data_IF_396381056989
#
_entry.id   IF_396381056989
#
_cell.length_a   1.000
_cell.length_b   1.000
_cell.length_c   1.000
_cell.angle_alpha   90.00
_cell.angle_beta   90.00
_cell.angle_gamma   90.00
#
_symmetry.space_group_name_H-M   'P 1'
#
loop_
_entity.id
_entity.type
_entity.pdbx_description
1 polymer ?
#
# COMPACT_ATOMS: atom_id res chain seq x y z
N UNK A 1 8.55 -3.98 15.01
CA UNK A 1 9.66 -4.57 13.55
C UNK A 1 9.67 -3.98 12.75
N UNK A 2 10.72 -3.19 12.21
CA UNK A 2 10.72 -2.26 10.89
C UNK A 2 10.42 -3.26 10.03
N UNK A 3 9.57 -3.44 9.13
CA UNK A 3 9.45 -4.51 8.29
C UNK A 3 8.77 -3.13 6.36
N UNK A 4 9.78 -3.41 5.42
CA UNK A 4 8.95 -2.48 4.48
C UNK A 4 8.55 -3.75 3.45
N UNK A 5 7.46 -3.49 2.61
CA UNK A 5 6.51 -4.00 2.08
C UNK A 5 6.76 -3.52 0.60
N UNK A 6 6.71 -4.73 -0.43
CA UNK A 6 6.51 -4.12 -1.95
C UNK A 6 5.15 -5.14 -2.15
N UNK A 7 4.56 -4.16 -2.81
CA UNK A 7 3.22 -5.56 -3.68
C UNK A 7 2.68 -5.28 -5.19
N UNK A 8 2.48 -6.06 -5.78
CA UNK A 8 2.40 -6.28 -7.00
C UNK A 8 1.28 -7.51 -7.17
N UNK A 9 0.18 -6.78 -7.98
CA UNK A 9 -0.51 -7.62 -8.52
C UNK A 9 -0.39 -8.55 -9.78
N UNK A 10 -0.80 -9.35 -9.76
CA UNK A 10 -0.64 -10.56 -10.68
C UNK A 10 -1.72 -10.89 -11.41
N UNK A 11 -1.16 -10.26 -13.00
CA UNK A 11 -2.21 -11.00 -14.09
C UNK A 11 -2.13 -11.75 -15.10
N UNK A 12 -2.74 -13.02 -15.50
CA UNK A 12 -1.85 -13.07 -16.46
C UNK A 12 -0.31 -13.70 -16.35
N UNK A 13 -0.02 -14.10 -15.05
CA UNK A 13 1.36 -13.80 -15.22
C UNK A 13 2.34 -13.02 -14.85
N UNK A 14 1.85 -11.30 -15.31
CA UNK A 14 2.66 -10.27 -15.01
C UNK A 14 2.25 -9.46 -14.44
N UNK A 15 3.51 -8.94 -13.46
CA UNK A 15 3.19 -8.13 -12.16
C UNK A 15 2.97 -6.68 -13.05
N UNK A 16 1.60 -6.44 -12.30
CA UNK A 16 1.67 -4.61 -12.23
C UNK A 16 2.67 -3.92 -12.25
N UNK A 17 3.39 -2.74 -12.92
CA UNK A 17 4.14 -2.09 -12.45
C UNK A 17 5.22 -2.61 -11.52
N UNK A 18 6.05 -3.59 -12.03
CA UNK A 18 6.77 -4.17 -10.96
C UNK A 18 7.70 -3.41 -10.36
N UNK A 19 8.28 -2.20 -11.41
CA UNK A 19 9.48 -1.17 -11.07
C UNK A 19 9.10 -0.22 -10.53
N UNK A 20 8.05 0.07 -10.43
CA UNK A 20 7.60 1.17 -9.44
C UNK A 20 7.11 0.54 -8.00
N UNK A 21 6.87 -1.09 -8.29
CA UNK A 21 6.82 -1.35 -6.71
C UNK A 21 8.03 -1.34 -6.11
N UNK A 22 9.19 -1.95 -6.93
CA UNK A 22 10.42 -2.71 -5.91
C UNK A 22 11.09 -0.86 -6.28
N UNK A 23 10.98 0.07 -6.54
CA UNK A 23 11.78 1.25 -6.59
C UNK A 23 11.07 1.82 -5.32
N UNK A 24 9.62 1.62 -4.89
CA UNK A 24 8.85 1.91 -3.74
C UNK A 24 9.36 1.35 -2.65
N UNK A 25 9.80 -0.16 -2.75
CA UNK A 25 9.99 -1.53 -1.79
C UNK A 25 11.56 -0.30 -1.35
N UNK A 26 12.59 -0.38 -2.42
CA UNK A 26 13.76 0.21 -2.02
C UNK A 26 13.78 1.68 -1.17
N UNK A 27 12.76 2.58 -1.27
CA UNK A 27 12.88 3.64 -1.03
C UNK A 27 12.20 3.54 0.61
N UNK A 28 11.34 2.42 0.86
CA UNK A 28 10.62 2.52 1.92
C UNK A 28 11.40 1.69 2.51
N UNK A 29 12.76 0.34 2.47
CA UNK A 29 13.72 0.25 2.81
C UNK A 29 14.59 1.91 3.88
N UNK A 30 15.18 2.46 2.62
CA UNK A 30 16.09 3.89 3.03
C UNK A 30 15.39 4.63 3.95
N UNK A 31 14.03 4.83 3.69
CA UNK A 31 13.33 5.90 4.69
C UNK A 31 13.34 5.45 6.09
N UNK A 32 13.67 3.93 6.52
CA UNK A 32 13.61 3.05 7.72
C UNK A 32 14.98 2.85 8.05
N UNK A 33 15.67 3.47 7.33
CA UNK A 33 17.36 3.42 8.18
C UNK A 33 18.28 1.98 7.56
N UNK A 34 17.59 1.51 6.61
CA UNK A 34 18.52 0.34 6.47
C UNK A 34 18.57 -0.11 4.55
N UNK A 35 19.41 -0.63 4.29
CA UNK A 35 19.73 -0.85 2.86
C UNK A 35 19.39 -2.45 2.00
N UNK A 36 18.18 -2.73 1.56
CA UNK A 36 18.39 -3.73 0.92
C UNK A 36 19.58 -4.51 0.62
N UNK A 37 20.08 -6.02 0.98
CA UNK A 37 21.26 -6.46 0.31
C UNK A 37 21.31 -6.96 -1.13
N UNK A 38 20.41 -6.88 -1.99
CA UNK A 38 20.11 -6.89 -3.63
C UNK A 38 19.94 -5.56 -4.02
N UNK A 39 20.50 -5.98 -5.19
CA UNK A 39 19.81 -4.53 -6.80
C UNK A 39 18.30 -4.70 -7.05
N UNK A 40 17.79 -3.73 -7.74
CA UNK A 40 16.37 -3.58 -8.45
C UNK A 40 16.05 -4.75 -8.91
N UNK A 41 17.26 -4.76 -9.91
CA UNK A 41 16.59 -6.43 -10.65
C UNK A 41 17.32 -7.35 -10.41
N UNK A 42 17.33 -7.66 -9.12
CA UNK A 42 18.09 -8.74 -8.61
C UNK A 42 16.58 -9.54 -8.21
N UNK A 43 15.41 -8.21 -7.31
CA UNK A 43 14.59 -8.25 -7.19
C UNK A 43 13.39 -8.66 -7.89
N UNK A 44 13.50 -7.62 -9.25
CA UNK A 44 12.40 -8.14 -10.19
C UNK A 44 12.61 -9.89 -10.72
N UNK A 45 13.61 -9.93 -10.61
CA UNK A 45 13.96 -10.91 -11.48
C UNK A 45 13.52 -12.30 -10.74
N UNK A 46 13.96 -11.99 -9.06
CA UNK A 46 13.20 -13.05 -8.70
C UNK A 46 12.05 -13.12 -8.02
N UNK A 47 11.13 -11.82 -8.15
CA UNK A 47 9.36 -12.12 -8.23
C UNK A 47 9.22 -12.53 -9.60
N UNK A 48 9.47 -12.17 -11.01
CA UNK A 48 9.04 -13.02 -11.73
C UNK A 48 9.44 -14.15 -11.66
N UNK A 49 10.63 -15.09 -11.28
CA UNK A 49 11.10 -16.09 -11.22
C UNK A 49 9.63 -16.96 -10.41
N UNK A 50 9.68 -16.74 -9.08
CA UNK A 50 9.17 -17.34 -8.11
C UNK A 50 7.54 -17.10 -8.33
N UNK A 51 7.02 -16.62 -9.70
CA UNK A 51 5.23 -16.56 -10.16
C UNK A 51 5.64 -17.83 -10.80
N UNK A 52 6.87 -17.53 -11.79
CA UNK A 52 6.23 -18.83 -13.18
C UNK A 52 6.78 -20.29 -11.93
N UNK A 53 7.94 -20.51 -11.05
CA UNK A 53 7.73 -21.58 -10.19
C UNK A 53 6.51 -21.91 -9.75
N UNK A 54 5.66 -21.17 -9.21
CA UNK A 54 4.48 -21.68 -8.53
C UNK A 54 3.39 -21.28 -9.22
N UNK A 55 3.52 -21.12 -11.02
CA UNK A 55 2.37 -21.17 -11.71
C UNK A 55 1.14 -20.13 -11.19
N UNK A 56 1.44 -19.19 -10.61
CA UNK A 56 0.21 -18.63 -10.45
C UNK A 56 0.41 -17.60 -11.42
N UNK A 57 -1.46 -17.47 -12.21
CA UNK A 57 -1.52 -17.16 -12.55
C UNK A 57 -2.40 -15.49 -12.79
N UNK A 58 -3.27 -15.46 -11.68
CA UNK A 58 -3.69 -14.09 -10.98
C UNK A 58 -3.41 -14.45 -9.42
N UNK A 59 -3.11 -13.56 -8.53
CA UNK A 59 -2.87 -13.61 -7.35
C UNK A 59 -1.56 -11.77 -6.97
N UNK A 60 -0.87 -11.96 -5.77
CA UNK A 60 -0.51 -11.09 -5.38
C UNK A 60 1.42 -11.50 -5.57
N UNK A 61 2.23 -10.67 -5.60
CA UNK A 61 3.66 -11.06 -5.50
C UNK A 61 4.01 -9.91 -4.21
N UNK A 62 4.39 -10.19 -3.26
CA UNK A 62 4.78 -9.35 -1.76
C UNK A 62 6.43 -9.74 -1.67
N UNK A 63 7.29 -9.05 -1.75
CA UNK A 63 8.62 -8.54 -1.29
C UNK A 63 8.69 -8.26 -0.05
N UNK A 64 9.10 -8.73 0.91
CA UNK A 64 9.27 -8.35 2.17
C UNK A 64 10.80 -8.14 2.75
N UNK A 65 11.63 -7.21 3.19
CA UNK A 65 12.72 -6.74 3.76
C UNK A 65 12.49 -6.58 5.23
N UNK A 66 13.00 -6.74 6.68
CA UNK A 66 13.38 -7.06 7.86
C UNK A 66 14.49 -6.61 8.24
N UNK A 67 15.06 -6.86 9.33
CA UNK A 67 15.94 -6.70 10.19
C UNK A 67 16.04 -7.71 11.15
N UNK A 68 16.95 -8.22 11.21
CA UNK A 68 17.50 -9.73 12.06
C UNK A 68 17.60 -9.82 13.41
N UNK A 69 17.67 -10.77 14.20
CA UNK A 69 17.50 -10.83 15.55
C UNK A 69 18.77 -10.75 16.44
N UNK A 70 19.93 -10.17 15.84
CA UNK A 70 20.62 -10.41 16.41
C UNK A 70 21.28 -8.96 17.22
N UNK A 71 20.66 -8.25 17.24
CA UNK A 71 20.30 -7.02 18.22
C UNK A 71 18.42 -7.00 18.87
N UNK A 72 18.00 -7.32 19.99
CA UNK A 72 17.44 -6.82 21.12
C UNK A 72 17.02 -5.68 21.71
N UNK A 73 17.23 -4.37 21.12
CA UNK A 73 17.79 -2.88 21.54
C UNK A 73 16.98 -2.06 20.32
N UNK A 74 16.61 -0.88 21.09
CA UNK A 74 16.00 0.20 20.06
C UNK A 74 17.38 0.39 19.15
N UNK A 75 18.31 0.41 19.16
CA UNK A 75 19.49 0.22 18.25
C UNK A 75 19.56 -1.17 17.67
N UNK A 76 19.50 -0.87 16.26
CA UNK A 76 19.38 -2.31 15.43
C UNK A 76 20.09 -1.90 14.18
N UNK A 77 21.46 -1.57 14.07
CA UNK A 77 22.16 -1.02 13.02
C UNK A 77 23.10 -2.15 12.69
N UNK A 78 23.39 -3.41 13.57
CA UNK A 78 24.71 -3.88 13.62
C UNK A 78 23.47 -5.32 13.15
N UNK A 79 22.33 -5.10 12.75
CA UNK A 79 20.97 -6.37 12.04
C UNK A 79 21.85 -6.52 10.84
N UNK A 80 21.10 -7.81 10.28
CA UNK A 80 21.13 -8.46 9.21
C UNK A 80 19.94 -8.24 8.56
N UNK A 81 19.58 -7.98 7.42
CA UNK A 81 18.81 -7.63 6.28
C UNK A 81 18.45 -8.68 6.02
N UNK A 82 17.19 -9.53 6.33
CA UNK A 82 16.68 -10.12 5.48
C UNK A 82 15.93 -9.77 4.20
N UNK A 83 15.36 -10.85 3.53
CA UNK A 83 14.09 -10.45 2.05
C UNK A 83 13.74 -11.65 1.69
N UNK A 84 12.77 -11.84 1.71
CA UNK A 84 11.64 -12.52 1.26
C UNK A 84 10.98 -12.43 -0.03
N UNK A 85 10.73 -13.05 -0.89
CA UNK A 85 9.33 -12.76 -1.63
C UNK A 85 8.27 -13.79 -1.45
N UNK A 86 7.47 -13.52 -1.26
CA UNK A 86 6.10 -14.54 -1.29
C UNK A 86 5.24 -14.12 -2.53
N UNK A 87 4.62 -15.10 -3.05
CA UNK A 87 3.31 -15.34 -4.15
C UNK A 87 2.19 -16.18 -3.39
N UNK A 88 0.88 -15.86 -4.45
CA UNK A 88 -0.07 -16.81 -3.70
C UNK A 88 -1.26 -16.34 -4.46
N UNK A 89 -2.03 -17.48 -5.09
CA UNK A 89 -3.39 -16.56 -6.05
C UNK A 89 -4.35 -16.06 -4.90
N UNK A 90 -4.51 -14.80 -5.73
CA UNK A 90 -5.36 -14.03 -4.89
C UNK A 90 -6.70 -13.62 -5.74
N UNK A 91 -7.64 -13.98 -5.56
CA UNK A 91 -9.44 -13.40 -6.03
C UNK A 91 -9.27 -11.64 -6.11
N UNK A 92 -10.25 -11.21 -6.02
CA UNK A 92 -10.78 -10.07 -5.99
C UNK A 92 -11.18 -9.74 -4.54
N UNK A 93 -10.39 -8.34 -3.63
CA UNK A 93 -10.36 -7.96 -2.88
C UNK A 93 -11.57 -7.82 -2.10
N UNK A 94 -12.80 -7.44 -2.96
CA UNK A 94 -14.15 -8.02 -2.46
C UNK A 94 -15.20 -8.60 -3.76
N UNK A 95 -15.99 -8.87 -3.10
CA UNK A 95 -17.01 -9.75 -3.65
C UNK A 95 -17.44 -9.15 -5.36
N UNK A 96 -17.66 -9.95 -6.58
CA UNK A 96 -18.24 -9.18 -7.47
C UNK A 96 -19.09 -8.35 -6.99
N UNK A 97 -20.14 -8.89 -6.19
CA UNK A 97 -21.40 -8.49 -5.91
C UNK A 97 -21.62 -6.96 -5.74
N UNK A 98 -20.33 -6.43 -4.29
CA UNK A 98 -19.95 -5.43 -3.87
C UNK A 98 -19.10 -4.62 -4.72
N UNK A 99 -18.91 -4.43 -5.82
CA UNK A 99 -17.97 -3.87 -6.87
C UNK A 99 -19.02 -3.20 -7.70
N UNK A 100 -20.25 -3.60 -7.70
CA UNK A 100 -21.76 -3.26 -8.08
C UNK A 100 -22.10 -2.43 -6.84
N UNK A 101 -22.83 -3.44 -5.96
CA UNK A 101 -23.38 -2.28 -5.22
C UNK A 101 -22.83 -1.71 -4.33
N UNK A 102 -21.93 -1.05 -4.23
CA UNK A 102 -20.76 -0.34 -3.78
C UNK A 102 -20.68 -1.40 -2.25
N UNK A 103 -19.81 -0.46 -1.49
CA UNK A 103 -19.26 -1.17 0.17
C UNK A 103 -19.73 0.01 1.03
N UNK A 104 -20.05 -0.58 2.59
CA UNK A 104 -20.52 0.29 3.54
C UNK A 104 -18.74 1.00 4.23
N UNK A 105 -18.73 2.23 4.35
CA UNK A 105 -17.58 2.67 5.41
C UNK A 105 -18.05 3.71 6.86
N UNK A 106 -17.24 2.73 7.74
CA UNK A 106 -17.67 4.15 8.90
C UNK A 106 -16.59 5.05 8.67
N UNK A 107 -16.77 5.80 9.70
CA UNK A 107 -15.25 7.02 9.97
C UNK A 107 -14.34 6.68 11.17
N UNK A 108 -13.08 6.18 10.67
CA UNK A 108 -12.10 5.72 11.84
C UNK A 108 -12.18 6.37 13.00
N UNK A 109 -11.92 5.85 14.32
CA UNK A 109 -11.31 6.96 15.24
C UNK A 109 -9.54 7.36 15.47
N UNK A 110 -9.17 6.22 14.76
CA UNK A 110 -7.97 6.47 14.53
C UNK A 110 -7.65 7.62 13.52
N UNK A 111 -6.70 8.07 13.46
CA UNK A 111 -6.25 9.42 12.56
C UNK A 111 -4.89 8.72 11.81
N UNK A 112 -4.86 9.09 10.75
CA UNK A 112 -2.99 8.83 9.76
C UNK A 112 -2.48 9.89 11.25
N UNK A 113 -1.01 9.38 11.09
CA UNK A 113 -0.29 10.30 11.44
C UNK A 113 0.20 11.53 10.88
N UNK A 114 0.79 12.72 11.92
CA UNK A 114 1.60 13.90 11.73
C UNK A 114 2.48 13.40 10.34
N UNK A 115 3.12 14.51 9.33
CA UNK A 115 3.82 14.18 8.84
C UNK A 115 5.19 14.10 9.20
N UNK A 116 5.39 14.52 10.64
CA UNK A 116 6.84 15.02 11.27
C UNK A 116 6.68 13.94 12.37
N UNK A 117 5.76 12.71 12.31
CA UNK A 117 5.51 12.04 13.50
C UNK A 117 6.11 10.31 12.98
N UNK A 118 6.21 10.13 12.07
CA UNK A 118 6.24 8.80 11.52
C UNK A 118 6.60 9.15 9.39
N UNK A 119 7.64 7.71 9.23
CA UNK A 119 7.60 7.89 7.94
C UNK A 119 6.71 7.61 6.89
N UNK A 120 5.70 8.37 7.12
CA UNK A 120 4.19 8.49 6.37
C UNK A 120 4.35 7.63 4.54
N UNK A 121 5.52 8.14 4.26
CA UNK A 121 5.43 8.22 2.81
C UNK A 121 6.23 6.16 2.59
N UNK A 122 6.63 5.53 3.46
CA UNK A 122 6.79 4.38 3.06
C UNK A 122 5.55 3.16 3.55
N UNK A 123 5.60 1.74 3.04
CA UNK A 123 5.08 0.67 2.92
C UNK A 123 5.30 -0.07 4.57
N UNK A 124 6.33 0.48 5.26
CA UNK A 124 6.15 0.38 6.32
C UNK A 124 5.01 -0.87 7.26
N UNK A 125 5.43 -2.08 8.00
CA UNK A 125 4.16 -2.87 8.66
C UNK A 125 3.54 -1.61 9.66
N UNK A 126 4.44 -1.05 10.43
CA UNK A 126 4.51 -0.56 11.80
C UNK A 126 3.17 0.60 11.47
N UNK A 127 3.01 1.05 10.41
CA UNK A 127 1.94 1.92 9.85
C UNK A 127 1.04 1.05 9.43
N UNK A 128 0.55 0.31 9.33
CA UNK A 128 -0.43 -0.81 9.36
C UNK A 128 -1.24 -1.12 10.49
N UNK A 129 -0.79 -1.10 11.99
CA UNK A 129 -1.40 -1.03 12.94
C UNK A 129 -2.71 -0.39 13.03
N UNK A 130 -2.72 0.83 13.37
CA UNK A 130 -3.99 1.62 13.00
C UNK A 130 -5.11 1.09 12.37
N UNK A 131 -4.40 0.76 10.91
CA UNK A 131 -5.73 0.57 9.73
C UNK A 131 -6.24 -0.65 10.20
N UNK A 132 -5.35 -1.62 10.45
CA UNK A 132 -5.71 -3.16 11.20
C UNK A 132 -6.85 -3.12 12.18
N UNK A 133 -6.58 -2.19 13.29
CA UNK A 133 -7.62 -2.00 14.03
C UNK A 133 -8.64 -0.76 13.73
N UNK A 134 -8.94 -0.14 12.94
CA UNK A 134 -9.61 0.54 12.04
C UNK A 134 -10.58 -0.15 11.39
N UNK A 135 -9.86 -1.21 10.23
CA UNK A 135 -10.79 -2.43 9.59
C UNK A 135 -11.69 -3.58 10.99
N UNK A 136 -10.87 -3.91 11.85
CA UNK A 136 -11.65 -5.02 12.85
C UNK A 136 -12.72 -4.42 13.24
N UNK A 137 -12.83 -2.57 13.77
CA UNK A 137 -13.83 -2.20 14.41
C UNK A 137 -14.89 -2.11 13.15
N UNK A 138 -14.82 -1.76 12.19
CA UNK A 138 -15.69 -1.59 11.20
C UNK A 138 -16.66 -2.94 11.15
N UNK A 139 -15.79 -3.78 10.66
CA UNK A 139 -16.23 -5.15 10.39
C UNK A 139 -17.23 -5.90 11.54
N UNK A 140 -16.79 -5.40 13.04
CA UNK A 140 -17.25 -5.87 13.86
C UNK A 140 -18.89 -4.99 13.74
N UNK A 141 -18.51 -3.58 13.43
CA UNK A 141 -19.74 -2.81 13.36
C UNK A 141 -20.69 -2.60 12.36
N UNK A 142 -20.84 -4.33 10.99
CA UNK A 142 -21.41 -4.14 9.69
C UNK A 142 -21.17 -3.41 8.80
N UNK A 143 -19.94 -2.67 8.85
CA UNK A 143 -19.35 -1.94 7.46
C UNK A 143 -18.58 -2.63 7.39
N UNK A 144 -18.01 -2.41 5.62
CA UNK A 144 -16.97 -3.35 4.77
C UNK A 144 -15.93 -2.61 5.02
N UNK A 145 -15.36 -1.22 5.30
CA UNK A 145 -13.81 -1.15 5.73
C UNK A 145 -14.03 0.41 6.60
N UNK A 146 -13.11 1.11 6.89
CA UNK A 146 -13.02 2.26 7.53
C UNK A 146 -12.39 3.65 6.72
N UNK A 147 -13.02 4.99 6.70
CA UNK A 147 -12.69 6.01 6.16
C UNK A 147 -11.67 6.58 7.28
N UNK A 148 -10.32 6.56 7.00
CA UNK A 148 -9.39 7.81 7.95
C UNK A 148 -8.71 8.72 7.66
N UNK A 149 -9.24 9.58 8.30
CA UNK A 149 -9.03 11.04 8.58
C UNK A 149 -7.23 11.24 8.95
N UNK A 150 -7.14 12.30 8.56
CA UNK A 150 -5.62 12.64 8.78
C UNK A 150 -5.66 13.34 9.84
N UNK A 151 -4.36 13.90 10.94
CA UNK A 151 -4.23 14.39 12.01
C UNK A 151 -5.23 15.80 12.30
N UNK A 152 -5.14 16.55 11.04
CA UNK A 152 -6.56 17.68 11.29
C UNK A 152 -7.35 17.24 10.94
N UNK A 153 -7.89 16.24 10.71
CA UNK A 153 -9.19 15.74 10.29
C UNK A 153 -9.57 15.60 9.12
N UNK A 154 -9.33 15.75 8.09
CA UNK A 154 -9.43 16.01 6.69
C UNK A 154 -9.61 14.40 6.40
N UNK A 155 -10.43 14.09 5.05
CA UNK A 155 -10.08 13.03 4.49
C UNK A 155 -9.06 12.75 3.98
N UNK A 156 -8.55 11.05 4.34
CA UNK A 156 -6.75 10.74 3.89
C UNK A 156 -7.32 9.59 3.41
N UNK A 157 -7.31 8.52 3.77
CA UNK A 157 -7.43 7.47 2.49
C UNK A 157 -8.40 6.02 3.46
N UNK A 158 -9.03 4.88 2.92
CA UNK A 158 -9.36 3.79 3.55
C UNK A 158 -8.30 3.26 4.22
N UNK A 159 -8.58 1.85 4.83
CA UNK A 159 -7.72 1.48 5.88
C UNK A 159 -6.64 1.24 5.12
N UNK A 160 -6.84 0.36 3.33
CA UNK A 160 -5.80 -0.21 2.90
C UNK A 160 -5.59 0.30 1.40
N UNK A 161 -6.60 1.37 1.13
CA UNK A 161 -6.77 1.89 -0.45
C UNK A 161 -7.13 3.44 -0.22
N UNK A 162 -6.40 4.16 -1.37
CA UNK A 162 -6.38 5.68 -1.57
C UNK A 162 -8.16 5.77 -1.75
N UNK A 163 -8.56 6.80 -1.65
CA UNK A 163 -9.66 7.56 -2.57
C UNK A 163 -9.98 8.32 -3.34
N UNK A 164 -10.64 8.24 -3.90
CA UNK A 164 -11.45 9.40 -5.04
C UNK A 164 -12.83 9.70 -4.88
N UNK A 165 -13.42 10.94 -5.08
CA UNK A 165 -14.32 11.28 -5.25
C UNK A 165 -14.75 11.76 -6.79
N UNK A 166 -15.84 11.48 -6.86
CA UNK A 166 -16.11 12.09 -8.61
C UNK A 166 -17.74 13.11 -8.19
N UNK A 167 -16.95 15.10 -8.68
CA UNK A 167 -17.94 15.77 -8.67
C UNK A 167 -19.02 15.58 -9.31
N UNK A 168 -20.30 16.51 -9.44
CA UNK A 168 -21.21 16.24 -10.47
C UNK A 168 -20.88 16.90 -11.72
N UNK A 169 -19.74 17.59 -11.91
CA UNK A 169 -19.06 18.06 -12.80
C UNK A 169 -18.09 16.98 -13.77
N UNK A 170 -17.76 15.83 -13.19
CA UNK A 170 -16.83 14.35 -13.48
C UNK A 170 -15.78 14.88 -13.05
N UNK A 171 -15.22 15.78 -12.20
CA UNK A 171 -14.36 15.88 -11.89
C UNK A 171 -13.92 14.96 -10.66
N UNK A 172 -12.58 14.51 -10.43
CA UNK A 172 -11.89 13.77 -9.98
C UNK A 172 -11.20 14.15 -8.47
N UNK A 173 -11.85 14.20 -7.38
CA UNK A 173 -11.28 14.65 -6.15
C UNK A 173 -10.32 13.98 -5.54
N UNK A 174 -9.13 14.13 -5.13
CA UNK A 174 -8.27 12.61 -4.45
C UNK A 174 -7.25 14.06 -2.97
N UNK A 175 -7.08 13.06 -1.83
CA UNK A 175 -7.04 13.72 -1.15
C UNK A 175 -5.01 14.28 -1.32
N UNK A 176 -4.63 15.08 -0.55
CA UNK A 176 -2.73 15.30 -1.19
C UNK A 176 -1.88 14.24 0.15
N UNK A 177 -1.55 13.03 -0.65
CA UNK A 177 -0.95 12.33 -0.05
C UNK A 177 0.62 12.65 0.93
N UNK A 178 -0.26 13.36 2.16
CA UNK A 178 1.20 14.29 3.27
C UNK A 178 0.99 13.33 4.62
N UNK A 179 -0.30 12.55 5.19
CA UNK A 179 -0.06 11.49 5.90
C UNK A 179 -0.29 10.23 5.99
N UNK A 180 0.03 9.99 4.54
CA UNK A 180 -0.54 8.64 4.01
C UNK A 180 0.37 8.24 2.56
N UNK A 181 0.11 7.08 2.29
CA UNK A 181 0.90 6.28 0.99
C UNK A 181 0.44 6.78 0.04
N UNK A 182 1.30 7.87 -1.21
CA UNK A 182 1.07 7.82 -2.60
C UNK A 182 0.96 6.64 -3.15
N UNK A 183 -0.09 6.06 -3.43
CA UNK A 183 -0.35 4.58 -3.71
C UNK A 183 -0.02 4.32 -5.33
N UNK A 184 0.46 3.47 -5.53
CA UNK A 184 0.66 3.20 -7.44
C UNK A 184 -0.40 2.88 -7.89
N UNK A 185 -1.07 2.48 -7.74
CA UNK A 185 -2.62 2.80 -8.38
C UNK A 185 -3.78 3.37 -8.21
N UNK A 186 -3.36 4.79 -6.88
CA UNK A 186 -3.68 6.13 -6.94
C UNK A 186 -3.21 6.62 -8.00
N UNK A 187 -1.81 6.55 -8.28
CA UNK A 187 -0.96 7.74 -9.57
C UNK A 187 -1.53 7.17 -10.34
N UNK A 188 -1.86 5.93 -10.95
CA UNK A 188 -1.77 5.22 -12.41
C UNK A 188 -3.18 5.55 -12.56
N UNK A 189 -4.61 6.02 -11.39
CA UNK A 189 -5.81 5.71 -11.83
C UNK A 189 -5.86 8.02 -12.22
N UNK A 190 -4.63 8.53 -11.49
CA UNK A 190 -5.01 9.86 -11.65
C UNK A 190 -3.73 10.03 -13.68
N UNK A 191 -3.02 9.38 -14.08
CA UNK A 191 -2.63 9.41 -15.46
C UNK A 191 -3.67 8.93 -16.47
N UNK A 192 -4.47 8.10 -15.96
CA UNK A 192 -5.20 7.09 -17.03
C UNK A 192 -6.28 8.82 -17.00
N UNK A 193 -7.03 9.07 -15.76
CA UNK A 193 -7.77 10.64 -16.13
C UNK A 193 -7.21 11.71 -16.72
N UNK A 194 -6.21 11.92 -16.86
CA UNK A 194 -5.47 12.55 -17.39
C UNK A 194 -5.17 12.18 -18.97
N UNK A 195 -5.33 11.21 -18.98
CA UNK A 195 -5.15 10.66 -20.75
C UNK A 195 -6.72 10.86 -21.29
N UNK A 196 -7.62 10.94 -20.31
CA UNK A 196 -9.46 10.80 -20.90
C UNK A 196 -9.42 12.56 -20.47
N UNK A 197 -8.75 13.50 -19.91
CA UNK A 197 -9.06 14.73 -19.81
C UNK A 197 -10.32 15.21 -18.57
N UNK A 198 -10.17 13.97 -17.96
CA UNK A 198 -11.07 14.33 -16.48
C UNK A 198 -9.95 15.12 -15.92
N UNK A 199 -10.11 16.09 -15.39
CA UNK A 199 -9.82 16.86 -14.11
C UNK A 199 -9.77 16.23 -12.63
N UNK A 200 -8.71 16.35 -12.49
CA UNK A 200 -8.00 15.89 -10.68
C UNK A 200 -7.51 16.97 -10.59
N UNK A 201 -8.20 16.98 -9.01
CA UNK A 201 -8.17 18.36 -7.83
C UNK A 201 -7.84 17.21 -6.64
N UNK A 202 -6.33 17.37 -6.33
CA UNK A 202 -5.95 17.42 -4.85
C UNK A 202 -6.92 18.46 -3.60
N UNK A 203 -7.26 17.59 -2.69
CA UNK A 203 -8.03 18.58 -1.73
C UNK A 203 -7.28 18.01 -0.05
N UNK A 204 -7.36 18.84 0.68
CA UNK A 204 -6.75 18.90 2.17
C UNK A 204 -8.02 18.10 2.76
#
# INVERSE_FOLDING_TARGET
>A
SSESRGLGDVYKRQIFKLEEHTSRFFHSAKRMGFEIPYSEDQINKASKNIISVQKVENGYVRPIAWRGSEMMAISAQQTKIHVAIATWEWGSYFDPKLKVEGIKLNISKWKRPAPDTIPWDTKASGLYMICTLSKHEAERDGYTDSLMLDHEGNVAEATGANIFFKDKDGNLHTPTPDSFLDGITRRTVIDIAKSKNIKVIYVF
#
